data_IF_979511790756
#
_entry.id   IF_979511790756
#
_cell.length_a   1.000
_cell.length_b   1.000
_cell.length_c   1.000
_cell.angle_alpha   90.00
_cell.angle_beta   90.00
_cell.angle_gamma   90.00
#
_symmetry.space_group_name_H-M   'P 1'
#
loop_
_entity.id
_entity.type
_entity.pdbx_description
1 polymer ?
#
# COMPACT_ATOMS: atom_id res chain seq x y z
N UNK A 1 -12.47 2.49 19.30
CA UNK A 1 -11.56 1.69 18.87
C UNK A 1 -12.76 1.97 16.98
N UNK A 2 -13.84 2.01 16.95
CA UNK A 2 -14.41 2.45 15.57
C UNK A 2 -14.68 3.50 14.79
N UNK A 3 -14.49 4.42 15.58
CA UNK A 3 -15.10 6.45 15.35
C UNK A 3 -14.13 6.64 14.29
N UNK A 4 -12.93 6.01 14.59
CA UNK A 4 -11.72 6.55 13.57
C UNK A 4 -10.60 6.37 12.56
N UNK A 5 -10.96 5.02 12.53
CA UNK A 5 -11.07 4.45 11.15
C UNK A 5 -11.44 5.10 9.83
N UNK A 6 -12.74 5.84 10.40
CA UNK A 6 -13.41 6.65 9.94
C UNK A 6 -12.71 8.14 9.74
N UNK A 7 -11.98 8.51 9.74
CA UNK A 7 -11.43 9.39 9.18
C UNK A 7 -10.65 9.62 7.96
N UNK A 8 -9.80 8.57 7.66
CA UNK A 8 -8.89 8.21 6.55
C UNK A 8 -10.10 7.12 5.47
N UNK A 9 -11.31 6.20 5.85
CA UNK A 9 -11.95 5.57 5.49
C UNK A 9 -13.15 6.72 4.32
N UNK A 10 -13.70 7.78 5.67
CA UNK A 10 -14.41 9.06 5.33
C UNK A 10 -13.88 10.08 4.37
N UNK A 11 -12.63 10.04 4.03
CA UNK A 11 -11.79 10.83 2.74
C UNK A 11 -11.63 9.94 1.70
N UNK A 12 -11.90 8.61 1.37
CA UNK A 12 -11.94 7.53 0.85
C UNK A 12 -13.19 7.59 -0.14
N UNK A 13 -14.26 8.45 0.27
CA UNK A 13 -15.53 8.44 -0.26
C UNK A 13 -15.21 9.95 -1.10
N UNK A 14 -14.46 11.01 -0.78
CA UNK A 14 -14.32 12.51 -1.29
C UNK A 14 -12.98 12.34 -2.09
N UNK A 15 -12.03 11.16 -2.06
CA UNK A 15 -10.98 11.28 -2.83
C UNK A 15 -10.46 10.30 -4.27
N UNK A 16 -10.38 10.78 -5.54
CA UNK A 16 -10.55 10.08 -6.54
C UNK A 16 -8.93 10.04 -6.53
N UNK A 17 -8.46 8.27 -6.21
CA UNK A 17 -6.89 7.90 -6.54
C UNK A 17 -6.71 7.24 -7.95
N UNK A 18 -5.96 8.17 -8.32
CA UNK A 18 -5.58 7.30 -9.59
C UNK A 18 -4.19 7.79 -9.88
N UNK A 19 -3.01 6.71 -10.62
CA UNK A 19 -1.73 6.47 -11.13
C UNK A 19 -1.93 6.93 -11.96
N UNK A 20 -0.62 7.94 -12.47
CA UNK A 20 -0.26 8.32 -13.53
C UNK A 20 1.27 8.05 -14.11
N UNK A 21 1.74 7.05 -14.17
CA UNK A 21 3.14 6.90 -14.59
C UNK A 21 3.46 6.43 -16.11
N UNK A 22 4.31 6.65 -17.03
CA UNK A 22 4.23 5.84 -18.02
C UNK A 22 6.47 5.06 -18.01
N UNK A 23 6.80 3.81 -17.84
CA UNK A 23 7.97 3.48 -18.11
C UNK A 23 7.89 2.53 -19.06
N UNK A 24 9.07 2.90 -20.30
CA UNK A 24 9.01 1.89 -20.97
C UNK A 24 10.08 0.72 -21.14
N UNK A 25 10.81 1.31 -20.06
CA UNK A 25 12.31 0.26 -19.53
C UNK A 25 12.08 -1.28 -19.31
N UNK A 26 10.63 -1.12 -18.52
CA UNK A 26 10.44 -2.60 -17.71
C UNK A 26 8.55 -3.21 -18.74
N UNK A 27 8.40 -4.09 -18.14
CA UNK A 27 7.11 -4.99 -18.98
C UNK A 27 5.95 -3.84 -18.30
N UNK A 28 5.35 -3.18 -19.29
CA UNK A 28 4.13 -2.57 -19.03
C UNK A 28 3.22 -2.77 -17.93
N UNK A 29 2.48 -4.31 -17.79
CA UNK A 29 1.92 -4.77 -16.59
C UNK A 29 3.05 -4.87 -15.72
N UNK A 30 4.06 -5.32 -15.50
CA UNK A 30 4.43 -5.05 -14.07
C UNK A 30 4.39 -3.87 -13.92
N UNK A 31 4.67 -2.62 -14.15
CA UNK A 31 5.03 -1.29 -13.68
C UNK A 31 3.01 -1.13 -13.23
N UNK A 32 2.10 -1.52 -13.84
CA UNK A 32 1.03 -1.16 -13.61
C UNK A 32 1.09 -1.76 -12.26
N UNK A 33 1.67 -3.56 -12.53
CA UNK A 33 1.07 -3.91 -11.03
C UNK A 33 1.79 -3.74 -9.37
N UNK A 34 3.28 -2.90 -9.81
CA UNK A 34 3.69 -2.39 -9.17
C UNK A 34 2.99 -1.33 -8.40
N UNK A 35 2.45 0.16 -9.28
CA UNK A 35 2.21 0.80 -9.11
C UNK A 35 0.90 0.94 -8.18
N UNK A 36 -0.45 0.14 -9.18
CA UNK A 36 -1.30 -0.39 -7.90
C UNK A 36 -1.22 -0.38 -6.58
N UNK A 37 -0.17 -1.57 -6.64
CA UNK A 37 0.02 -2.64 -4.90
C UNK A 37 1.01 -1.47 -4.42
N UNK A 38 1.36 -0.75 -4.53
CA UNK A 38 2.46 0.58 -3.72
C UNK A 38 1.07 1.27 -3.27
N UNK A 39 0.55 2.09 -4.23
CA UNK A 39 -0.76 3.04 -3.84
C UNK A 39 -1.68 2.00 -2.38
N UNK A 40 -1.63 0.92 -2.88
CA UNK A 40 -2.40 0.82 -1.81
C UNK A 40 -1.69 0.09 -0.34
N UNK A 41 -0.74 -0.48 -0.24
CA UNK A 41 -0.27 -0.51 0.80
C UNK A 41 0.06 0.66 1.40
N UNK A 42 0.42 1.81 0.82
CA UNK A 42 0.69 3.08 1.06
C UNK A 42 -0.70 3.14 1.98
N UNK A 43 -2.34 3.03 1.80
CA UNK A 43 -3.06 3.29 1.98
C UNK A 43 -3.04 2.62 3.06
N UNK A 44 -2.71 1.43 3.22
CA UNK A 44 -3.08 0.50 4.67
C UNK A 44 -2.17 1.22 5.54
N UNK A 45 -1.04 1.35 5.18
CA UNK A 45 -0.16 1.96 6.02
C UNK A 45 -0.62 3.38 6.69
N UNK A 46 -1.49 3.82 5.97
CA UNK A 46 -1.99 5.53 6.66
C UNK A 46 -3.05 5.07 7.47
N UNK A 47 -3.84 3.94 7.06
CA UNK A 47 -4.94 3.12 8.00
C UNK A 47 -4.30 2.45 9.49
N UNK A 48 -3.41 2.51 9.20
CA UNK A 48 -2.75 1.96 10.51
C UNK A 48 -1.70 2.73 11.72
N UNK A 49 -1.76 3.86 10.80
CA UNK A 49 -0.70 4.92 11.44
C UNK A 49 -1.50 5.27 13.01
N UNK A 50 -1.47 5.33 14.09
CA UNK A 50 -1.91 5.94 15.63
C UNK A 50 -2.16 7.15 15.30
N UNK A 51 -2.73 7.75 14.22
CA UNK A 51 -2.57 9.45 14.38
C UNK A 51 -3.38 9.80 15.42
N UNK A 52 -4.33 9.13 16.17
CA UNK A 52 -4.50 10.39 17.55
C UNK A 52 -3.86 10.44 18.38
N UNK A 53 -2.78 9.34 18.57
CA UNK A 53 -1.75 9.28 19.74
C UNK A 53 -0.87 10.47 19.24
N UNK A 54 -0.69 10.41 18.15
CA UNK A 54 0.33 11.24 17.52
C UNK A 54 -0.12 12.65 17.45
N UNK A 55 -1.67 12.87 17.08
CA UNK A 55 -2.13 14.36 17.08
C UNK A 55 -2.05 14.71 18.95
N UNK A 56 -2.17 13.92 19.39
CA UNK A 56 -2.50 14.56 21.34
C UNK A 56 -0.98 14.76 21.31
N UNK A 57 -0.21 13.87 21.21
CA UNK A 57 1.07 14.81 21.53
C UNK A 57 2.03 15.62 20.94
N UNK A 58 1.20 16.02 19.53
CA UNK A 58 1.67 17.64 18.80
C UNK A 58 0.89 18.25 19.91
N UNK A 59 -0.56 18.32 19.88
CA UNK A 59 -1.00 19.03 20.71
C UNK A 59 -0.72 19.66 22.20
N UNK A 60 0.13 18.45 22.70
CA UNK A 60 1.05 18.85 24.20
C UNK A 60 2.26 19.24 23.59
N UNK A 61 2.23 19.23 22.45
CA UNK A 61 4.23 20.16 22.50
C UNK A 61 5.33 18.72 22.30
N UNK A 62 4.78 17.45 22.76
CA UNK A 62 5.62 16.04 23.12
C UNK A 62 6.36 15.79 21.90
N UNK A 63 7.01 16.61 21.24
CA UNK A 63 7.59 16.10 19.98
C UNK A 63 8.39 15.09 19.89
N UNK A 64 9.33 14.62 20.77
CA UNK A 64 10.01 13.49 21.21
C UNK A 64 9.13 12.12 20.80
N UNK A 65 7.92 12.19 21.74
CA UNK A 65 7.31 11.42 22.03
C UNK A 65 6.19 10.52 20.26
N UNK A 66 5.99 12.05 19.99
CA UNK A 66 5.72 11.94 18.30
C UNK A 66 6.64 11.37 17.31
N UNK A 67 7.50 11.86 17.00
CA UNK A 67 8.46 10.91 16.45
C UNK A 67 8.69 9.81 16.60
N UNK A 68 9.40 9.54 17.84
CA UNK A 68 9.20 7.98 18.55
C UNK A 68 7.98 6.90 17.95
N UNK A 69 6.89 7.32 18.23
CA UNK A 69 5.79 6.72 18.08
C UNK A 69 5.71 6.48 17.02
N UNK A 70 5.76 7.51 15.52
CA UNK A 70 6.28 7.63 14.15
C UNK A 70 7.31 6.75 13.48
N UNK A 71 8.13 6.66 14.19
CA UNK A 71 9.25 5.39 13.31
C UNK A 71 8.78 4.15 14.45
N UNK A 72 8.60 3.53 15.44
CA UNK A 72 7.78 2.49 16.09
C UNK A 72 6.89 2.18 14.84
N UNK A 73 5.75 2.86 14.56
CA UNK A 73 5.02 2.48 13.66
C UNK A 73 5.56 1.85 12.48
N UNK A 74 6.77 2.31 11.86
CA UNK A 74 7.17 1.59 10.43
C UNK A 74 7.36 0.12 10.56
N UNK A 75 8.03 -0.06 11.75
CA UNK A 75 8.05 -1.65 12.34
C UNK A 75 6.99 -2.41 12.45
N UNK A 76 5.52 -2.30 12.51
CA UNK A 76 4.48 -2.78 12.79
C UNK A 76 4.47 -3.79 11.53
N UNK A 77 3.74 -4.95 11.89
CA UNK A 77 3.70 -5.93 11.26
C UNK A 77 2.24 -5.57 9.96
N UNK A 78 2.44 -4.63 9.22
CA UNK A 78 1.82 -4.40 8.23
C UNK A 78 1.75 -5.52 7.38
N UNK A 79 3.11 -6.09 6.89
CA UNK A 79 3.22 -6.73 5.43
C UNK A 79 2.61 -8.03 6.18
N UNK A 80 2.34 -8.41 7.28
CA UNK A 80 1.04 -9.89 7.51
C UNK A 80 -0.24 -9.55 7.03
N UNK A 81 -0.38 -8.34 7.17
CA UNK A 81 -1.97 -8.02 6.54
C UNK A 81 -2.19 -7.51 5.92
N UNK A 82 -1.23 -7.10 4.45
CA UNK A 82 -1.20 -6.80 3.43
C UNK A 82 -1.28 -8.41 3.19
N UNK A 83 -0.44 -9.40 3.22
CA UNK A 83 -0.91 -10.68 2.76
C UNK A 83 -2.03 -11.61 2.85
N UNK A 84 -2.44 -11.18 4.25
CA UNK A 84 -4.03 -11.66 4.53
C UNK A 84 -5.30 -10.71 3.44
N UNK A 85 -5.01 -9.63 3.28
CA UNK A 85 -6.01 -8.89 2.17
C UNK A 85 -5.43 -9.61 1.05
N UNK A 86 -4.05 -9.83 0.31
CA UNK A 86 -4.14 -11.07 -0.55
C UNK A 86 -4.76 -12.21 -1.07
N UNK A 87 -4.65 -12.88 0.23
CA UNK A 87 -4.96 -14.33 0.27
C UNK A 87 -6.79 -14.05 0.59
N UNK A 88 -7.39 -13.03 1.10
CA UNK A 88 -8.74 -12.96 0.65
C UNK A 88 -9.38 -12.75 -0.29
N UNK A 89 -8.52 -12.19 -1.28
CA UNK A 89 -8.88 -11.87 -2.78
C UNK A 89 -8.13 -12.61 -3.92
N UNK A 90 -7.63 -13.89 -3.56
CA UNK A 90 -7.13 -15.20 -4.25
C UNK A 90 -5.75 -13.90 -5.30
N UNK A 91 -4.97 -13.18 -4.63
CA UNK A 91 -4.25 -12.52 -5.57
C UNK A 91 -2.72 -13.00 -4.70
N UNK A 92 -1.64 -13.42 -5.39
CA UNK A 92 -0.44 -13.54 -5.57
C UNK A 92 -0.07 -12.46 -4.54
N UNK A 93 0.79 -13.26 -3.39
CA UNK A 93 1.65 -12.69 -1.72
C UNK A 93 3.09 -12.70 -2.44
N UNK A 94 3.32 -11.23 -1.86
CA UNK A 94 5.09 -11.47 -2.04
C UNK A 94 5.45 -10.46 -3.24
N UNK A 95 6.21 -11.96 -3.89
CA UNK A 95 7.01 -11.60 -5.47
C UNK A 95 6.42 -12.86 -6.08
N UNK A 96 5.16 -13.51 -5.47
CA UNK A 96 4.83 -14.72 -6.52
C UNK A 96 4.07 -14.29 -7.88
N UNK A 97 3.75 -12.97 -8.09
CA UNK A 97 2.95 -12.35 -9.45
C UNK A 97 3.79 -12.19 -10.21
N UNK A 98 4.98 -12.04 -9.92
CA UNK A 98 6.05 -11.80 -10.70
C UNK A 98 5.96 -13.11 -12.09
N UNK A 99 6.00 -14.50 -11.25
CA UNK A 99 6.37 -16.01 -12.09
C UNK A 99 5.11 -15.66 -12.83
N UNK A 100 3.38 -15.19 -12.63
CA UNK A 100 2.57 -14.89 -13.33
C UNK A 100 2.56 -14.24 -14.98
N UNK A 101 3.47 -12.68 -14.38
CA UNK A 101 3.74 -12.52 -15.47
C UNK A 101 4.89 -12.75 -16.19
N UNK A 102 5.86 -13.54 -15.55
CA UNK A 102 7.05 -14.09 -16.82
C UNK A 102 6.52 -15.00 -17.67
N UNK A 103 5.69 -16.07 -16.95
CA UNK A 103 4.81 -16.91 -18.20
C UNK A 103 4.13 -15.86 -19.11
N UNK A 104 3.17 -14.85 -18.65
CA UNK A 104 2.30 -13.89 -19.52
C UNK A 104 3.32 -13.59 -20.70
N UNK A 105 4.66 -13.26 -20.44
CA UNK A 105 5.18 -12.38 -21.37
C UNK A 105 5.80 -13.56 -22.29
N UNK A 106 6.19 -14.42 -21.85
CA UNK A 106 6.75 -16.00 -22.65
C UNK A 106 5.46 -16.67 -23.53
N UNK A 107 4.34 -16.53 -23.07
CA UNK A 107 3.34 -17.04 -24.25
C UNK A 107 2.64 -16.02 -24.96
N UNK A 108 2.41 -14.51 -24.67
CA UNK A 108 1.80 -13.55 -25.60
C UNK A 108 2.37 -12.89 -26.18
N UNK A 109 3.36 -12.08 -25.60
CA UNK A 109 4.85 -10.75 -25.45
C UNK A 109 5.40 -11.38 -26.53
N UNK A 110 5.69 -12.41 -26.12
CA UNK A 110 6.69 -12.78 -27.50
C UNK A 110 6.75 -13.33 -28.85
N UNK A 111 4.93 -13.43 -28.79
CA UNK A 111 4.64 -13.73 -30.40
C UNK A 111 4.06 -13.06 -30.97
N UNK A 112 4.34 -10.92 -30.55
CA UNK A 112 3.34 -9.62 -30.70
C UNK A 112 4.46 -8.70 -30.85
N UNK A 113 5.71 -9.31 -30.81
CA UNK A 113 7.23 -8.50 -31.46
C UNK A 113 7.74 -8.70 -33.24
#
# INVERSE_FOLDING_TARGET
MADKLSAVLCSLDRVDIATEFFDASIIRIAAWVIGVRSTQKALLFALWEPTHTLRNHEQNGEYTSRLATLEEAKALPWGAVWNKFCDKHDIPTGLSWLEVIHKYEAHTLSKGG
#
